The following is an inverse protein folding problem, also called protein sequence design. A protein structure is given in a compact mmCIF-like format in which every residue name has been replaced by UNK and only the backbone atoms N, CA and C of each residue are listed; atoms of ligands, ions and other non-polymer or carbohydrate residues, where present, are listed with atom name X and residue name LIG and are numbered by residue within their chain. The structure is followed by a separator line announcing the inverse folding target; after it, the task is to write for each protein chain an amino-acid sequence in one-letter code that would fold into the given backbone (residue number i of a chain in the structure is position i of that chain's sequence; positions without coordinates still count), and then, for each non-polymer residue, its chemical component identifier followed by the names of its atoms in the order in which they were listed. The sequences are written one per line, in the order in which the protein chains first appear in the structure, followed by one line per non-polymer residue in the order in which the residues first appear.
data_IF_307315200716
#
_entry.id   IF_307315200716
#
_cell.length_a   1.000
_cell.length_b   1.000
_cell.length_c   1.000
_cell.angle_alpha   90.00
_cell.angle_beta   90.00
_cell.angle_gamma   90.00
#
_symmetry.space_group_name_H-M   'P 1'
#
loop_
_entity.id
_entity.type
_entity.pdbx_description
1 polymer ?
#
# COMPACT_ATOMS: atom_id res chain seq x y z
N UNK A 1 20.62 -37.62 -41.45
CA UNK A 1 21.44 -37.42 -42.67
C UNK A 1 19.46 -37.61 -43.75
N UNK A 2 19.61 -36.04 -44.20
CA UNK A 2 20.20 -34.95 -44.99
C UNK A 2 19.32 -33.61 -44.82
N UNK A 3 20.32 -32.85 -44.45
CA UNK A 3 19.50 -31.18 -43.74
C UNK A 3 19.66 -30.44 -45.60
N UNK A 4 19.02 -29.26 -45.50
CA UNK A 4 19.80 -27.71 -45.78
C UNK A 4 18.79 -26.90 -45.40
N UNK A 5 19.47 -25.76 -45.15
CA UNK A 5 19.14 -24.40 -44.77
C UNK A 5 18.49 -23.33 -45.59
N UNK A 6 18.16 -22.40 -45.94
CA UNK A 6 17.43 -21.56 -44.77
C UNK A 6 16.98 -19.97 -45.90
N UNK A 7 15.69 -19.49 -44.83
CA UNK A 7 15.67 -17.88 -44.99
C UNK A 7 14.76 -17.17 -43.98
N UNK A 8 15.44 -16.66 -43.69
CA UNK A 8 14.71 -15.41 -42.13
C UNK A 8 13.87 -14.43 -42.73
N UNK A 9 12.73 -13.85 -42.86
CA UNK A 9 12.53 -12.17 -43.15
C UNK A 9 11.39 -12.49 -42.08
N UNK A 10 12.08 -11.22 -41.05
CA UNK A 10 11.59 -10.44 -39.96
C UNK A 10 10.68 -9.22 -40.68
N UNK A 11 10.00 -9.14 -40.14
CA UNK A 11 8.71 -7.80 -40.56
C UNK A 11 8.59 -7.17 -38.69
N UNK A 12 9.50 -5.94 -38.84
CA UNK A 12 8.99 -5.20 -37.37
C UNK A 12 7.41 -4.37 -38.05
N UNK A 13 6.54 -4.71 -36.70
CA UNK A 13 5.29 -3.39 -36.62
C UNK A 13 5.28 -2.65 -35.82
N UNK A 14 5.88 -1.58 -36.45
CA UNK A 14 5.58 -0.83 -35.13
C UNK A 14 4.71 0.16 -35.10
N UNK A 15 3.84 0.55 -33.99
CA UNK A 15 2.75 1.57 -33.79
C UNK A 15 3.15 2.18 -32.94
N UNK A 16 3.07 3.81 -33.33
CA UNK A 16 3.33 5.27 -33.01
C UNK A 16 1.88 5.52 -31.99
N UNK A 17 2.47 6.01 -30.43
CA UNK A 17 1.30 7.23 -30.19
C UNK A 17 1.01 8.08 -30.89
N UNK A 18 -0.38 8.58 -30.74
CA UNK A 18 -0.90 9.75 -31.16
C UNK A 18 -2.44 9.44 -31.13
N UNK A 19 -2.90 10.35 -30.38
CA UNK A 19 -4.57 10.11 -30.17
C UNK A 19 -5.08 10.89 -28.82
N UNK A 20 -5.53 11.97 -28.35
CA UNK A 20 -6.16 12.35 -27.17
C UNK A 20 -7.30 11.96 -27.32
N UNK A 21 -8.71 11.81 -26.42
CA UNK A 21 -9.61 12.48 -26.30
C UNK A 21 -10.29 13.23 -25.59
N UNK A 22 -10.83 13.55 -25.80
CA UNK A 22 -11.98 15.25 -25.07
C UNK A 22 -12.20 15.58 -24.13
N UNK A 23 -12.13 16.46 -23.05
CA UNK A 23 -12.69 16.70 -22.13
C UNK A 23 -14.02 16.59 -21.64
N UNK A 24 -14.36 15.79 -20.57
CA UNK A 24 -15.17 15.55 -19.82
C UNK A 24 -15.43 16.47 -18.65
N UNK A 25 -16.58 17.48 -18.56
CA UNK A 25 -17.07 18.24 -17.64
C UNK A 25 -17.57 17.28 -16.19
N UNK A 26 -16.68 17.46 -15.03
CA UNK A 26 -17.00 17.53 -13.89
C UNK A 26 -17.12 18.09 -12.70
N UNK A 27 -18.41 18.79 -12.71
CA UNK A 27 -19.75 19.56 -11.61
C UNK A 27 -19.00 19.65 -9.99
N UNK A 28 -18.74 20.59 -9.54
CA UNK A 28 -18.99 20.81 -8.12
C UNK A 28 -18.46 20.35 -6.98
N UNK A 29 -17.02 20.79 -7.23
CA UNK A 29 -15.97 20.78 -5.85
C UNK A 29 -16.82 22.38 -4.97
N UNK A 30 -17.05 21.79 -3.80
CA UNK A 30 -17.23 22.52 -3.42
C UNK A 30 -15.68 23.79 -2.40
N UNK A 31 -15.79 25.03 -2.96
CA UNK A 31 -14.51 25.89 -2.82
C UNK A 31 -14.79 26.15 -1.09
N UNK A 32 -14.29 25.40 -0.16
CA UNK A 32 -13.95 25.87 0.88
C UNK A 32 -12.47 26.74 1.03
N UNK A 33 -12.36 27.92 1.13
CA UNK A 33 -11.27 28.71 2.01
C UNK A 33 -9.98 28.64 1.53
N UNK A 34 -9.53 29.29 0.31
CA UNK A 34 -8.18 30.29 0.23
C UNK A 34 -8.38 31.45 0.58
N UNK A 35 -8.68 31.30 1.93
CA UNK A 35 -7.96 32.49 3.22
C UNK A 35 -6.84 32.33 3.74
N UNK A 36 -5.63 33.02 3.07
CA UNK A 36 -4.64 33.73 3.04
C UNK A 36 -3.30 33.00 2.85
N UNK A 37 -3.03 32.91 1.81
CA UNK A 37 -1.85 32.57 0.80
C UNK A 37 -0.75 34.22 0.92
N UNK A 38 -1.42 34.99 1.52
CA UNK A 38 -0.24 36.31 1.49
C UNK A 38 1.03 36.27 2.50
N UNK A 39 2.01 35.77 2.22
CA UNK A 39 3.06 35.41 2.23
C UNK A 39 4.04 35.37 1.37
N UNK A 40 4.52 36.66 1.01
CA UNK A 40 5.56 36.38 -0.34
C UNK A 40 7.18 35.66 0.12
N UNK A 41 7.10 34.44 -0.25
CA UNK A 41 8.18 33.62 0.09
C UNK A 41 9.61 34.52 -0.46
N UNK A 42 9.80 35.46 0.23
CA UNK A 42 11.22 35.90 -0.17
C UNK A 42 12.34 34.80 -0.35
N UNK A 43 12.72 35.27 -1.95
CA UNK A 43 13.61 34.51 -2.71
C UNK A 43 14.88 34.09 -1.64
N UNK A 44 15.30 32.23 -2.15
CA UNK A 44 16.53 32.16 -0.88
C UNK A 44 17.72 33.15 -0.99
N UNK A 45 17.85 33.95 -2.11
CA UNK A 45 18.93 34.90 -1.83
C UNK A 45 18.68 35.95 -0.81
N UNK A 46 17.37 36.24 -1.08
CA UNK A 46 16.49 37.69 -0.63
C UNK A 46 16.94 37.64 0.89
N UNK A 47 16.33 36.11 1.51
CA UNK A 47 16.86 36.12 3.33
C UNK A 47 18.47 35.91 3.26
N UNK A 48 19.22 35.40 2.50
CA UNK A 48 20.67 35.32 2.61
C UNK A 48 21.04 36.79 2.78
N UNK A 49 20.58 37.93 2.01
CA UNK A 49 21.24 39.38 2.17
C UNK A 49 20.70 39.80 3.06
N UNK A 50 19.21 39.53 3.55
CA UNK A 50 18.95 40.18 4.87
C UNK A 50 19.59 40.17 6.02
N UNK A 51 19.70 38.54 5.97
CA UNK A 51 20.54 38.35 7.47
C UNK A 51 22.04 39.37 7.32
N UNK A 52 23.15 38.64 6.25
CA UNK A 52 24.10 39.32 6.44
C UNK A 52 23.56 41.15 6.87
N UNK A 53 23.07 41.62 6.15
CA UNK A 53 22.97 43.06 6.54
C UNK A 53 22.68 43.49 7.80
N UNK A 54 21.51 42.30 8.26
CA UNK A 54 20.79 42.23 9.79
C UNK A 54 22.73 42.22 10.50
N UNK A 55 23.37 41.28 10.36
CA UNK A 55 24.69 41.02 11.00
C UNK A 55 25.68 42.21 10.77
N UNK A 56 25.25 42.89 9.42
CA UNK A 56 26.64 43.75 9.19
C UNK A 56 26.47 45.01 10.16
N UNK A 57 25.06 45.30 10.53
CA UNK A 57 24.22 46.68 11.40
C UNK A 57 25.61 46.76 13.13
N UNK A 58 25.71 45.91 13.42
CA UNK A 58 26.54 46.03 14.91
C UNK A 58 27.69 45.96 14.38
N UNK A 59 28.01 46.02 12.85
CA UNK A 59 29.85 45.79 12.69
C UNK A 59 30.10 47.56 12.41
N UNK A 60 29.74 48.04 11.82
CA UNK A 60 29.50 49.53 11.38
C UNK A 60 29.13 50.71 12.08
N UNK A 61 28.26 50.09 13.41
CA UNK A 61 27.33 51.31 14.18
C UNK A 61 28.41 51.04 15.35
N UNK A 62 28.90 50.04 15.94
CA UNK A 62 29.60 49.95 16.99
C UNK A 62 30.62 51.22 17.20
N UNK A 63 31.39 51.07 16.35
CA UNK A 63 32.26 52.01 15.97
C UNK A 63 32.20 53.51 15.98
N UNK A 64 30.90 54.14 15.20
CA UNK A 64 30.46 55.06 15.15
C UNK A 64 29.33 55.95 16.90
N UNK A 65 29.20 54.57 17.32
CA UNK A 65 28.72 55.06 19.34
C UNK A 65 29.55 55.41 19.65
N UNK A 66 31.06 54.63 19.54
CA UNK A 66 31.99 55.32 20.75
C UNK A 66 31.79 53.76 21.63
N UNK A 67 31.57 52.58 21.32
CA UNK A 67 31.34 51.75 22.03
C UNK A 67 32.42 51.15 22.21
N UNK A 68 33.85 50.81 21.18
CA UNK A 68 34.74 50.54 20.45
C UNK A 68 36.01 51.08 19.95
N UNK A 69 36.95 50.87 20.28
CA UNK A 69 38.24 51.72 20.01
C UNK A 69 38.01 51.45 18.49
N UNK A 70 38.29 52.48 17.54
CA UNK A 70 38.14 52.69 16.67
C UNK A 70 39.05 52.11 15.57
N UNK A 71 38.45 51.16 14.38
CA UNK A 71 39.35 50.79 13.73
C UNK A 71 39.39 50.86 12.39
N UNK A 72 39.92 50.80 11.94
CA UNK A 72 40.37 51.08 10.31
C UNK A 72 39.15 51.03 9.40
N UNK A 73 39.27 51.69 8.25
CA UNK A 73 38.11 51.17 7.25
C UNK A 73 38.59 50.05 5.98
N UNK A 74 39.50 49.70 6.52
CA UNK A 74 40.14 48.50 5.62
C UNK A 74 39.76 47.00 6.71
N UNK A 75 39.67 47.53 7.93
CA UNK A 75 39.60 45.68 8.98
C UNK A 75 38.27 46.01 9.07
N UNK A 76 37.44 46.96 9.14
CA UNK A 76 35.78 46.69 8.69
C UNK A 76 35.50 46.30 7.44
N UNK A 77 35.97 46.60 6.36
CA UNK A 77 36.21 45.54 5.47
C UNK A 77 36.13 44.61 5.11
N UNK A 78 37.26 44.56 5.80
CA UNK A 78 37.76 42.65 5.77
C UNK A 78 36.66 42.08 6.60
N UNK A 79 36.12 42.55 8.02
CA UNK A 79 35.35 41.82 8.72
C UNK A 79 34.13 41.32 8.03
N UNK A 80 33.13 42.51 7.42
CA UNK A 80 32.06 42.51 6.65
C UNK A 80 32.46 41.56 5.26
N UNK A 81 33.46 41.31 4.51
CA UNK A 81 33.56 40.24 3.58
C UNK A 81 33.41 39.04 4.23
N UNK A 82 33.96 39.00 5.73
CA UNK A 82 34.29 37.52 6.21
C UNK A 82 32.57 37.24 6.37
N UNK A 83 32.19 38.25 7.43
CA UNK A 83 30.94 38.02 7.75
C UNK A 83 29.82 37.53 6.22
N UNK A 84 30.06 38.01 5.39
CA UNK A 84 29.51 37.67 3.95
C UNK A 84 29.52 36.11 3.62
N UNK A 85 30.79 35.67 3.23
CA UNK A 85 31.68 34.52 3.40
C UNK A 85 30.70 33.27 4.30
N UNK A 86 30.71 33.80 5.76
CA UNK A 86 30.52 33.19 6.90
C UNK A 86 28.82 32.55 6.64
N UNK A 87 28.23 33.94 5.87
CA UNK A 87 26.50 33.59 5.89
C UNK A 87 26.22 32.88 4.94
N UNK A 88 27.43 32.89 3.77
CA UNK A 88 27.02 32.07 2.24
C UNK A 88 26.81 30.97 2.57
N UNK A 89 28.53 30.07 3.25
CA UNK A 89 28.41 28.97 3.90
C UNK A 89 27.88 28.39 4.95
N UNK A 90 26.74 29.06 5.70
CA UNK A 90 25.98 28.43 6.57
C UNK A 90 25.09 27.61 6.10
N UNK A 91 25.18 26.97 4.94
CA UNK A 91 23.82 26.37 4.29
C UNK A 91 24.42 25.23 4.16
N UNK A 92 25.70 24.89 3.46
CA UNK A 92 26.72 23.94 2.90
C UNK A 92 27.16 23.64 3.49
N UNK A 93 28.06 24.64 4.28
CA UNK A 93 29.54 24.20 5.40
C UNK A 93 29.12 25.26 7.02
N UNK A 94 28.09 24.51 7.72
CA UNK A 94 27.58 25.28 8.85
C UNK A 94 29.08 25.32 10.06
N UNK A 95 30.26 24.39 9.79
CA UNK A 95 30.77 24.81 11.03
C UNK A 95 32.24 25.27 10.25
N UNK A 96 32.35 25.47 8.80
CA UNK A 96 33.44 26.29 8.62
C UNK A 96 32.84 27.53 8.81
N UNK A 97 31.49 27.79 8.66
CA UNK A 97 30.65 29.31 8.88
C UNK A 97 31.07 29.73 10.02
N UNK A 98 30.68 29.28 10.90
CA UNK A 98 30.56 29.37 12.24
C UNK A 98 32.72 29.44 12.09
N UNK A 99 33.57 28.16 12.23
CA UNK A 99 34.75 29.15 12.60
C UNK A 99 35.09 30.16 12.21
N UNK A 100 34.92 30.54 10.55
CA UNK A 100 35.16 31.97 10.27
C UNK A 100 34.91 32.74 11.23
N UNK A 101 33.58 33.19 11.75
CA UNK A 101 32.99 33.94 12.90
C UNK A 101 33.89 34.11 13.81
N UNK A 102 34.31 32.93 14.62
CA UNK A 102 35.34 32.89 15.52
C UNK A 102 36.70 33.05 15.60
N UNK A 103 37.26 32.49 14.42
CA UNK A 103 38.55 33.23 14.09
C UNK A 103 38.45 34.79 13.53
N UNK A 104 37.27 35.77 13.25
CA UNK A 104 37.05 37.23 13.54
C UNK A 104 36.83 37.61 14.68
N UNK A 105 36.65 36.89 15.24
CA UNK A 105 36.30 37.62 16.57
C UNK A 105 37.37 37.32 17.46
N UNK A 106 38.20 36.26 17.56
CA UNK A 106 39.54 36.32 17.81
C UNK A 106 40.68 36.95 17.49
N UNK A 107 40.77 37.10 16.14
CA UNK A 107 41.17 38.17 15.65
C UNK A 107 41.35 39.74 16.08
N UNK A 108 40.12 39.92 16.23
CA UNK A 108 39.65 41.34 16.93
C UNK A 108 39.99 41.65 18.48
N UNK A 109 39.77 40.27 19.36
CA UNK A 109 39.62 40.63 20.83
C UNK A 109 40.43 39.16 21.64
N UNK A 110 41.02 39.89 22.22
CA UNK A 110 41.82 38.83 23.23
C UNK A 110 41.06 37.31 23.84
N UNK A 111 39.43 38.06 24.47
CA UNK A 111 38.20 37.06 24.82
C UNK A 111 37.45 36.28 23.58
N UNK A 112 37.35 36.23 22.32
CA UNK A 112 36.27 36.16 21.52
C UNK A 112 35.01 37.15 21.97
N UNK A 113 35.09 37.93 22.93
CA UNK A 113 33.94 39.15 22.77
C UNK A 113 33.56 40.13 22.31
N UNK A 114 32.97 40.40 21.28
CA UNK A 114 33.00 41.77 20.27
C UNK A 114 31.55 42.11 20.53
N UNK A 115 31.04 43.60 20.75
CA UNK A 115 29.71 43.78 20.79
C UNK A 115 29.59 43.89 19.00
N UNK A 116 30.22 43.83 18.15
CA UNK A 116 30.43 43.96 16.70
C UNK A 116 30.30 42.81 15.87
N UNK A 117 30.80 41.73 16.50
CA UNK A 117 30.65 40.11 16.16
C UNK A 117 30.04 38.92 16.95
N UNK A 118 29.70 39.51 18.02
CA UNK A 118 28.85 38.54 19.42
C UNK A 118 27.60 38.26 18.53
N UNK A 119 26.79 39.32 17.99
CA UNK A 119 25.60 38.60 17.44
C UNK A 119 25.75 37.46 16.52
N UNK A 120 26.28 37.84 15.18
CA UNK A 120 26.94 36.77 14.16
C UNK A 120 27.40 35.68 14.89
N UNK A 121 28.46 35.49 15.86
CA UNK A 121 28.79 34.49 16.50
C UNK A 121 27.32 33.28 16.72
N UNK A 122 26.75 34.02 17.72
CA UNK A 122 25.78 33.38 18.30
C UNK A 122 24.35 32.82 17.49
N UNK A 123 24.31 33.24 16.29
CA UNK A 123 23.36 33.12 15.24
C UNK A 123 23.93 32.11 14.62
N UNK A 124 25.84 32.16 14.30
CA UNK A 124 25.96 31.02 13.04
C UNK A 124 25.99 29.73 14.01
N UNK A 125 26.14 29.54 15.26
CA UNK A 125 26.31 28.77 16.63
C UNK A 125 24.91 28.18 16.31
N UNK A 126 23.85 28.89 16.36
CA UNK A 126 22.24 28.47 16.55
C UNK A 126 22.53 27.53 14.82
N UNK A 127 23.06 28.11 13.72
CA UNK A 127 22.56 27.14 12.38
C UNK A 127 23.77 25.81 12.01
N UNK A 128 24.57 26.29 13.09
CA UNK A 128 25.29 25.07 13.29
C UNK A 128 24.55 23.72 14.01
N UNK A 129 23.88 24.37 15.21
CA UNK A 129 22.82 23.58 16.09
C UNK A 129 21.43 22.99 15.09
N UNK A 130 21.13 23.52 14.22
CA UNK A 130 19.83 23.43 13.50
C UNK A 130 20.64 22.47 12.21
N UNK A 131 22.01 22.49 11.74
CA UNK A 131 22.13 21.84 10.28
C UNK A 131 23.16 20.73 10.82
N UNK A 132 24.38 20.48 11.77
CA UNK A 132 25.27 19.75 11.91
C UNK A 132 24.34 18.65 12.20
N UNK A 133 24.76 17.38 11.70
CA UNK A 133 24.58 15.82 11.61
C UNK A 133 24.81 15.59 13.11
N UNK A 134 26.08 15.59 13.20
CA UNK A 134 26.87 15.39 14.02
C UNK A 134 27.49 16.49 15.25
N UNK A 135 27.25 15.79 16.53
CA UNK A 135 27.31 16.31 17.77
C UNK A 135 28.67 17.09 18.18
N UNK A 136 29.66 16.01 17.87
CA UNK A 136 31.04 15.48 18.06
C UNK A 136 31.82 16.53 17.08
N UNK A 137 31.25 17.16 16.09
CA UNK A 137 32.07 17.81 14.83
C UNK A 137 31.91 19.25 15.70
N UNK A 138 30.75 19.80 15.97
CA UNK A 138 30.71 21.15 16.45
C UNK A 138 31.50 21.11 18.16
N UNK A 139 31.55 19.97 18.75
CA UNK A 139 32.01 20.14 20.01
C UNK A 139 33.92 20.32 19.89
N UNK A 140 34.23 19.41 18.72
CA UNK A 140 35.81 19.40 18.43
C UNK A 140 35.96 21.16 18.09
N UNK A 141 35.30 21.46 17.69
CA UNK A 141 35.23 22.70 16.91
C UNK A 141 35.20 24.05 18.08
N UNK A 142 34.01 23.64 19.22
CA UNK A 142 34.27 24.38 20.57
C UNK A 142 35.73 24.09 21.28
N UNK A 143 35.88 22.78 21.41
CA UNK A 143 37.15 22.47 21.90
C UNK A 143 38.12 23.53 21.62
N UNK A 144 38.35 23.16 20.11
CA UNK A 144 39.31 24.15 19.40
C UNK A 144 39.50 25.34 19.50
N UNK A 145 38.51 26.20 19.46
CA UNK A 145 37.93 27.57 20.09
C UNK A 145 38.40 27.73 21.16
N UNK A 146 38.21 27.09 22.28
CA UNK A 146 39.01 27.13 23.65
C UNK A 146 40.27 27.42 23.76
N UNK A 147 41.28 26.14 23.39
CA UNK A 147 42.05 26.06 23.26
C UNK A 147 43.02 27.05 23.31
N UNK A 148 42.51 27.65 21.52
CA UNK A 148 43.47 28.99 20.65
C UNK A 148 43.04 29.92 21.94
N UNK A 149 41.81 30.24 22.16
CA UNK A 149 41.91 31.57 23.13
C UNK A 149 42.01 31.28 24.36
N UNK A 150 42.71 30.55 24.70
CA UNK A 150 43.22 30.23 26.49
C UNK A 150 44.44 30.50 26.29
N UNK A 151 45.26 29.70 25.12
CA UNK A 151 46.40 29.73 24.76
C UNK A 151 46.66 31.64 24.53
N UNK A 152 45.60 32.54 23.96
CA UNK A 152 46.10 33.40 22.97
C UNK A 152 45.96 34.33 24.33
N UNK A 153 44.92 34.16 25.41
CA UNK A 153 44.86 35.07 26.67
C UNK A 153 46.05 34.92 27.86
N UNK A 154 46.76 33.50 27.62
CA UNK A 154 47.91 33.41 28.14
C UNK A 154 49.39 34.26 27.63
N UNK A 155 49.18 34.01 26.63
CA UNK A 155 50.55 35.34 26.07
C UNK A 155 50.20 36.72 25.68
N UNK A 156 48.91 37.02 25.78
CA UNK A 156 48.22 38.63 25.05
C UNK A 156 47.71 39.21 26.08
N UNK A 157 46.86 37.99 27.45
CA UNK A 157 46.48 39.19 27.91
C UNK A 157 46.52 39.83 29.08
N UNK A 158 45.99 41.35 29.40
CA UNK A 158 46.32 42.07 30.17
C UNK A 158 45.92 41.72 31.64
N UNK A 159 44.70 41.06 31.83
CA UNK A 159 43.99 40.20 33.00
C UNK A 159 43.62 38.86 32.54
N UNK A 160 44.73 37.85 32.64
CA UNK A 160 44.76 36.83 32.37
C UNK A 160 43.03 35.86 32.78
N UNK A 161 43.46 35.84 34.13
CA UNK A 161 41.64 35.45 34.93
C UNK A 161 40.52 35.84 34.16
N UNK A 162 40.94 37.52 34.27
CA UNK A 162 39.40 37.95 33.90
C UNK A 162 39.00 37.42 32.13
N UNK A 163 39.75 37.39 31.00
CA UNK A 163 39.49 37.76 29.91
C UNK A 163 39.23 36.17 29.78
N UNK A 164 39.43 35.37 30.49
CA UNK A 164 39.76 34.01 30.15
C UNK A 164 38.45 33.84 31.13
N UNK A 165 37.82 34.09 32.41
CA UNK A 165 36.55 33.94 32.55
C UNK A 165 35.35 34.38 31.14
N UNK A 166 35.42 35.86 30.62
CA UNK A 166 34.93 36.05 29.32
C UNK A 166 34.76 35.34 28.53
N UNK A 167 36.08 34.20 28.15
CA UNK A 167 36.19 34.04 27.13
C UNK A 167 35.43 32.54 27.11
N UNK A 168 35.46 32.13 27.62
CA UNK A 168 34.64 30.98 28.61
C UNK A 168 32.89 31.08 28.91
N UNK A 169 32.56 32.37 29.33
CA UNK A 169 31.68 32.68 29.38
C UNK A 169 30.78 32.70 27.92
N UNK A 170 31.50 33.49 27.06
CA UNK A 170 31.40 33.62 25.48
C UNK A 170 31.19 32.57 24.57
N UNK A 171 31.76 31.60 25.13
CA UNK A 171 32.13 30.19 24.24
C UNK A 171 30.41 29.41 24.74
N UNK A 172 30.45 29.89 26.11
CA UNK A 172 29.05 29.07 26.36
C UNK A 172 27.98 29.37 26.47
N UNK A 173 27.76 30.71 26.63
CA UNK A 173 26.47 31.59 25.81
C UNK A 173 26.17 31.65 24.98
N UNK A 174 27.49 32.18 23.83
CA UNK A 174 27.52 32.99 22.70
C UNK A 174 27.45 31.90 21.59
N UNK A 175 28.18 30.12 21.93
CA UNK A 175 28.20 29.29 20.96
C UNK A 175 27.50 28.09 21.62
N UNK A 176 27.36 27.40 22.97
CA UNK A 176 27.08 26.04 23.66
C UNK A 176 25.31 26.51 23.34
N UNK A 177 24.76 27.61 24.07
CA UNK A 177 23.21 27.55 24.06
C UNK A 177 22.73 27.89 22.99
N UNK A 178 23.09 28.52 22.34
CA UNK A 178 22.75 28.80 20.92
C UNK A 178 22.85 27.62 19.69
N UNK A 179 23.70 27.03 20.46
CA UNK A 179 23.96 25.38 19.24
C UNK A 179 23.31 24.52 19.74
N UNK A 180 22.95 24.55 20.87
CA UNK A 180 22.04 23.59 21.73
C UNK A 180 20.44 23.75 21.49
N UNK A 181 20.05 25.23 21.25
CA UNK A 181 18.62 25.45 20.97
C UNK A 181 18.31 24.98 19.72
N UNK A 182 19.22 25.41 18.59
CA UNK A 182 19.38 25.07 17.13
C UNK A 182 18.95 23.40 17.26
N UNK A 183 19.69 22.47 18.20
CA UNK A 183 19.64 20.95 17.66
C UNK A 183 18.29 20.82 18.62
N UNK A 184 17.69 21.40 19.58
CA UNK A 184 16.74 21.68 19.83
C UNK A 184 15.31 21.34 19.33
N UNK A 185 15.15 22.41 18.35
CA UNK A 185 14.64 23.05 17.58
C UNK A 185 14.59 21.78 16.23
N UNK A 186 16.14 21.24 16.26
CA UNK A 186 15.57 20.79 14.94
C UNK A 186 14.94 19.14 15.25
N UNK A 187 15.47 18.62 16.37
CA UNK A 187 14.55 17.40 17.24
C UNK A 187 12.74 17.58 17.16
N UNK A 188 12.77 19.03 17.89
CA UNK A 188 11.37 19.19 18.01
C UNK A 188 10.60 18.67 16.14
N UNK A 189 11.23 19.30 15.19
CA UNK A 189 10.61 19.13 14.04
C UNK A 189 10.61 18.17 13.73
N UNK A 190 11.27 17.23 13.31
CA UNK A 190 12.11 15.84 13.39
C UNK A 190 10.39 15.19 14.31
N UNK A 191 10.67 15.28 15.13
CA UNK A 191 9.73 14.66 16.56
C UNK A 191 8.07 14.66 15.93
N UNK A 192 7.98 16.24 15.79
CA UNK A 192 6.65 16.59 15.13
C UNK A 192 6.39 16.36 13.66
N UNK A 193 6.96 16.33 12.88
CA UNK A 193 7.29 15.60 11.50
C UNK A 193 6.60 14.10 11.40
N UNK A 194 7.61 13.43 12.30
CA UNK A 194 6.96 11.52 12.87
C UNK A 194 5.88 11.63 13.37
N UNK A 195 5.60 12.69 14.36
CA UNK A 195 4.07 12.63 14.77
C UNK A 195 2.93 12.66 13.74
N UNK A 196 3.20 13.88 13.13
CA UNK A 196 2.40 13.49 11.93
C UNK A 196 1.76 12.37 10.71
N UNK A 197 3.06 11.90 10.44
CA UNK A 197 3.46 10.86 10.13
C UNK A 197 2.08 9.62 10.42
N UNK A 198 2.69 9.67 11.53
CA UNK A 198 2.06 8.52 12.60
C UNK A 198 1.19 8.35 12.81
N UNK A 199 0.02 9.82 13.08
CA UNK A 199 -1.06 9.90 13.47
C UNK A 199 -2.30 10.19 11.54
N UNK A 200 -1.78 10.22 10.35
CA UNK A 200 -1.88 10.43 9.49
C UNK A 200 -2.43 8.79 9.37
N UNK A 201 -1.16 7.70 9.25
CA UNK A 201 -1.57 6.23 9.33
C UNK A 201 -2.31 5.74 9.76
N UNK A 202 -2.54 5.98 11.22
CA UNK A 202 -3.71 5.97 12.58
C UNK A 202 -4.85 6.24 11.61
N UNK A 203 -5.41 6.88 11.38
CA UNK A 203 -6.58 7.49 10.52
C UNK A 203 -6.67 6.76 9.50
N UNK A 204 -6.03 6.32 8.74
CA UNK A 204 -5.96 5.57 7.64
C UNK A 204 -6.67 4.14 8.20
N UNK A 205 -5.73 3.35 8.80
CA UNK A 205 -6.24 2.36 9.85
C UNK A 205 -7.35 2.18 10.31
N UNK A 206 -7.74 3.68 10.67
CA UNK A 206 -9.11 3.43 11.37
C UNK A 206 -10.40 3.14 10.12
N UNK A 207 -9.81 3.76 9.33
CA UNK A 207 -11.04 4.06 7.89
C UNK A 207 -10.91 2.74 7.43
N UNK A 208 -9.65 2.03 7.35
CA UNK A 208 -10.02 0.53 6.93
C UNK A 208 -10.66 -0.11 7.72
N UNK A 209 -10.59 -0.13 9.32
CA UNK A 209 -11.14 -0.95 10.07
C UNK A 209 -12.77 -0.32 10.00
N UNK A 210 -13.22 0.84 10.18
CA UNK A 210 -14.29 1.10 9.86
C UNK A 210 -15.46 0.53 8.84
N UNK A 211 -14.69 0.91 7.51
CA UNK A 211 -15.11 0.07 6.08
C UNK A 211 -15.37 -1.23 6.56
N UNK A 212 -14.25 -2.27 6.99
CA UNK A 212 -14.63 -3.52 6.93
C UNK A 212 -15.61 -3.91 8.23
N UNK A 213 -15.47 -3.07 9.27
CA UNK A 213 -16.80 -3.61 10.06
C UNK A 213 -18.38 -3.00 9.20
N UNK A 214 -18.56 -2.02 8.68
CA UNK A 214 -19.87 -1.83 7.75
C UNK A 214 -19.97 -2.93 6.79
N UNK A 215 -19.04 -3.32 6.04
CA UNK A 215 -18.93 -3.94 5.30
C UNK A 215 -19.60 -5.33 5.91
N UNK A 216 -18.93 -5.98 6.79
CA UNK A 216 -18.96 -7.39 7.99
C UNK A 216 -20.39 -7.17 8.55
N UNK A 217 -21.20 -6.55 8.96
CA UNK A 217 -22.49 -6.08 9.16
C UNK A 217 -23.55 -5.87 7.92
N UNK A 218 -23.05 -5.15 7.09
CA UNK A 218 -24.24 -5.69 5.83
C UNK A 218 -24.18 -6.85 5.38
N UNK A 219 -22.81 -8.00 5.37
CA UNK A 219 -23.03 -9.04 5.08
C UNK A 219 -23.79 -10.24 6.53
N UNK A 220 -23.87 -9.87 7.39
CA UNK A 220 -24.44 -9.73 8.73
C UNK A 220 -26.06 -10.34 8.24
N UNK A 221 -26.40 -8.81 8.26
CA UNK A 221 -27.68 -8.51 7.71
C UNK A 221 -27.97 -8.89 6.79
N UNK A 222 -27.54 -9.56 5.42
CA UNK A 222 -27.94 -10.03 4.55
C UNK A 222 -28.11 -11.25 4.60
N UNK A 223 -27.70 -12.00 5.18
CA UNK A 223 -27.58 -13.52 5.85
C UNK A 223 -28.65 -13.78 6.51
N UNK A 224 -28.95 -12.68 7.65
CA UNK A 224 -29.71 -12.79 8.76
C UNK A 224 -31.22 -12.64 7.99
N UNK A 225 -31.51 -11.87 7.23
CA UNK A 225 -32.16 -12.08 5.88
C UNK A 225 -32.48 -13.14 5.01
N UNK A 226 -31.43 -13.52 4.66
CA UNK A 226 -31.66 -14.38 3.94
C UNK A 226 -31.94 -15.65 4.83
N UNK A 227 -31.53 -16.58 5.44
CA UNK A 227 -32.33 -16.91 5.99
C UNK A 227 -33.74 -17.07 7.24
N UNK A 228 -34.29 -15.96 7.42
CA UNK A 228 -35.57 -15.97 7.69
C UNK A 228 -36.53 -15.58 6.37
N UNK A 229 -36.19 -15.42 5.52
CA UNK A 229 -37.12 -14.92 3.88
C UNK A 229 -37.08 -16.17 3.50
N UNK A 230 -35.69 -16.72 3.34
CA UNK A 230 -35.72 -18.18 3.10
C UNK A 230 -36.44 -19.33 3.51
N UNK A 231 -36.35 -19.18 5.18
CA UNK A 231 -37.12 -19.97 5.40
C UNK A 231 -38.81 -19.89 5.26
N UNK A 232 -39.58 -18.89 5.33
CA UNK A 232 -40.33 -18.29 5.27
C UNK A 232 -41.10 -18.73 3.76
N UNK A 233 -40.40 -18.57 2.82
CA UNK A 233 -41.04 -18.70 1.66
C UNK A 233 -40.73 -20.29 1.48
N UNK A 234 -39.90 -20.95 2.18
CA UNK A 234 -39.76 -22.73 1.77
C UNK A 234 -41.30 -23.02 2.77
N UNK A 235 -41.41 -22.68 3.52
CA UNK A 235 -42.67 -22.97 4.52
C UNK A 235 -44.03 -22.25 3.76
N UNK A 236 -43.92 -21.54 3.22
CA UNK A 236 -45.23 -21.27 1.61
C UNK A 236 -45.72 -22.36 0.78
N UNK A 237 -44.24 -22.32 0.51
CA UNK A 237 -44.32 -23.53 -0.82
C UNK A 237 -44.27 -24.70 -0.26
N UNK A 238 -43.96 -25.24 0.90
CA UNK A 238 -44.63 -26.52 1.27
C UNK A 238 -46.09 -26.56 1.42
N UNK A 239 -46.77 -25.36 2.24
CA UNK A 239 -47.98 -25.42 2.45
C UNK A 239 -48.75 -25.43 0.96
N UNK A 240 -48.46 -24.35 0.00
CA UNK A 240 -48.93 -24.59 -1.25
C UNK A 240 -49.06 -25.83 -1.72
N UNK A 241 -48.08 -26.54 -1.77
CA UNK A 241 -47.93 -28.46 -1.83
C UNK A 241 -48.76 -28.75 -1.82
N UNK A 242 -49.08 -29.18 -0.03
CA UNK A 242 -49.73 -29.79 0.58
C UNK A 242 -51.23 -29.93 -0.02
N UNK A 243 -51.88 -28.25 0.05
CA UNK A 243 -52.85 -27.60 -0.83
C UNK A 243 -53.39 -28.33 -2.32
N UNK A 244 -52.21 -28.30 -2.98
CA UNK A 244 -52.09 -28.83 -4.24
C UNK A 244 -52.28 -30.24 -4.41
N UNK A 245 -51.94 -31.16 -3.38
CA UNK A 245 -52.39 -32.42 -3.27
C UNK A 245 -53.55 -32.63 -2.23
N UNK A 246 -54.52 -32.17 -1.90
CA UNK A 246 -55.31 -32.51 -1.14
C UNK A 246 -56.81 -33.07 -2.04
N UNK A 247 -57.30 -33.73 -1.83
CA UNK A 247 -58.11 -34.61 -2.71
C UNK A 247 -59.68 -34.58 -2.98
N UNK A 248 -60.21 -32.76 -2.00
CA UNK A 248 -61.52 -32.03 -1.67
C UNK A 248 -61.48 -30.86 -2.54
N UNK A 249 -60.44 -30.55 -3.26
CA UNK A 249 -59.98 -29.27 -3.57
C UNK A 249 -60.10 -29.20 -5.24
N UNK A 250 -61.28 -28.17 -5.71
CA UNK A 250 -61.53 -28.09 -6.71
C UNK A 250 -60.59 -27.79 -7.83
N UNK A 251 -60.66 -27.99 -9.15
CA UNK A 251 -59.05 -27.71 -9.97
C UNK A 251 -58.76 -26.41 -10.08
N UNK A 252 -59.60 -24.94 -9.93
CA UNK A 252 -59.66 -23.85 -10.44
C UNK A 252 -58.69 -23.48 -9.09
N UNK A 253 -58.71 -24.42 -7.89
CA UNK A 253 -58.23 -24.00 -6.46
C UNK A 253 -56.25 -24.22 -6.69
N UNK A 254 -56.78 -25.80 -7.15
CA UNK A 254 -55.77 -26.57 -6.90
C UNK A 254 -54.28 -25.91 -8.30
N UNK A 255 -54.72 -25.49 -9.21
CA UNK A 255 -53.85 -24.73 -10.24
C UNK A 255 -53.47 -23.41 -9.60
N UNK A 256 -54.44 -22.62 -8.71
CA UNK A 256 -53.90 -21.55 -8.23
C UNK A 256 -53.16 -21.85 -7.02
N UNK A 257 -53.33 -22.99 -6.38
CA UNK A 257 -52.07 -23.83 -5.38
C UNK A 257 -50.85 -23.90 -5.94
N UNK A 258 -50.77 -24.56 -7.32
CA UNK A 258 -49.52 -24.33 -8.08
C UNK A 258 -48.74 -23.43 -8.45
N UNK A 259 -49.72 -22.32 -8.85
CA UNK A 259 -48.87 -20.95 -9.26
C UNK A 259 -48.50 -20.14 -7.97
N UNK A 260 -49.16 -20.57 -6.62
CA UNK A 260 -48.37 -20.20 -5.16
C UNK A 260 -46.88 -21.13 -5.23
N UNK A 261 -46.80 -21.92 -5.04
CA UNK A 261 -45.64 -22.93 -5.14
C UNK A 261 -44.97 -22.22 -5.97
N UNK A 262 -45.02 -22.45 -7.69
CA UNK A 262 -44.20 -22.21 -8.26
C UNK A 262 -43.81 -20.70 -7.75
N UNK A 263 -44.45 -19.66 -7.80
CA UNK A 263 -44.55 -18.26 -7.12
C UNK A 263 -42.96 -18.40 -5.99
N UNK A 264 -43.31 -18.58 -4.76
CA UNK A 264 -42.64 -19.44 -3.79
C UNK A 264 -41.13 -19.71 -4.35
N UNK A 265 -41.19 -20.22 -4.95
CA UNK A 265 -40.07 -21.20 -5.68
C UNK A 265 -39.16 -19.97 -6.09
N UNK A 266 -39.80 -19.27 -6.99
CA UNK A 266 -39.13 -18.45 -8.42
C UNK A 266 -38.79 -17.04 -7.02
N UNK A 267 -39.40 -17.00 -6.19
CA UNK A 267 -39.27 -15.71 -5.09
C UNK A 267 -37.74 -16.14 -4.39
N UNK A 268 -37.98 -17.50 -4.19
CA UNK A 268 -36.51 -17.96 -3.45
C UNK A 268 -35.00 -17.99 -3.80
N UNK A 269 -34.97 -18.44 -5.57
CA UNK A 269 -34.00 -18.86 -6.40
C UNK A 269 -33.34 -17.27 -6.79
N UNK A 270 -34.57 -16.24 -6.61
CA UNK A 270 -33.91 -14.79 -6.97
C UNK A 270 -33.31 -13.93 -5.78
N UNK A 271 -33.91 -14.49 -5.05
CA UNK A 271 -32.95 -14.15 -3.53
C UNK A 271 -31.66 -14.47 -3.03
N UNK A 272 -31.62 -15.85 -3.99
CA UNK A 272 -30.25 -16.59 -4.01
C UNK A 272 -28.85 -16.12 -4.57
N UNK A 273 -29.34 -15.14 -5.52
CA UNK A 273 -29.09 -14.75 -6.75
C UNK A 273 -28.83 -13.13 -6.56
N UNK A 274 -29.57 -12.56 -5.83
CA UNK A 274 -29.40 -11.10 -5.42
C UNK A 274 -28.33 -11.11 -4.31
N UNK A 275 -27.88 -12.57 -3.35
CA UNK A 275 -27.43 -12.20 -2.49
C UNK A 275 -25.55 -12.54 -2.99
N UNK A 276 -25.98 -13.35 -4.02
CA UNK A 276 -24.78 -14.18 -4.65
C UNK A 276 -23.49 -12.67 -5.22
N UNK A 277 -24.72 -11.84 -5.44
CA UNK A 277 -23.78 -11.15 -6.10
C UNK A 277 -23.38 -9.49 -4.85
N UNK A 278 -23.98 -9.90 -4.29
CA UNK A 278 -23.52 -8.77 -3.04
C UNK A 278 -22.15 -9.51 -1.91
N UNK A 279 -21.96 -10.48 -2.47
CA UNK A 279 -21.15 -11.44 -1.91
C UNK A 279 -19.55 -11.50 -2.47
N UNK A 280 -19.66 -11.68 -4.43
CA UNK A 280 -18.64 -11.37 -4.88
C UNK A 280 -18.02 -9.68 -4.96
N UNK A 281 -19.20 -8.87 -4.61
CA UNK A 281 -18.42 -7.37 -4.27
C UNK A 281 -17.75 -7.42 -3.31
N UNK A 282 -17.66 -8.31 -1.91
CA UNK A 282 -17.44 -7.35 -0.44
C UNK A 282 -15.99 -8.71 -0.05
N UNK A 283 -16.37 -9.68 -1.02
CA UNK A 283 -15.00 -10.79 -0.84
C UNK A 283 -14.26 -11.03 -2.08
N UNK A 284 -13.08 -9.79 -1.85
CA UNK A 284 -11.89 -10.44 -2.96
C UNK A 284 -10.90 -10.49 -1.76
N UNK A 285 -11.00 -11.11 -0.78
CA UNK A 285 -10.31 -11.72 0.09
C UNK A 285 -9.97 -12.77 1.00
N UNK A 286 -11.31 -13.23 1.09
CA UNK A 286 -11.54 -14.27 1.94
C UNK A 286 -11.96 -15.91 1.54
N UNK A 287 -10.57 -16.70 1.51
CA UNK A 287 -10.95 -18.25 1.47
C UNK A 287 -11.67 -18.54 1.88
N UNK A 288 -12.74 -19.23 1.41
CA UNK A 288 -14.14 -19.71 2.17
C UNK A 288 -13.86 -21.36 1.15
N UNK A 289 -12.62 -22.03 1.54
CA UNK A 289 -12.34 -23.51 1.13
C UNK A 289 -11.54 -23.90 2.61
N UNK A 290 -12.50 -25.04 3.50
CA UNK A 290 -12.05 -25.64 4.55
C UNK A 290 -10.68 -26.29 3.77
N UNK A 291 -9.45 -25.46 4.14
CA UNK A 291 -8.09 -25.69 3.96
C UNK A 291 -7.33 -27.26 4.09
N UNK A 292 -7.01 -27.72 3.21
CA UNK A 292 -6.51 -28.67 3.63
C UNK A 292 -7.61 -29.89 2.49
N UNK A 293 -8.37 -30.01 1.91
CA UNK A 293 -9.20 -31.08 1.61
C UNK A 293 -8.81 -31.77 -0.16
N UNK A 294 -7.91 -32.15 -0.09
CA UNK A 294 -7.30 -32.81 -1.78
C UNK A 294 -8.30 -33.15 -2.48
N UNK A 295 -7.87 -32.95 -3.82
CA UNK A 295 -8.88 -33.59 -4.62
C UNK A 295 -9.36 -34.79 -4.79
N UNK A 296 -8.51 -35.94 -4.43
CA UNK A 296 -8.91 -37.22 -4.05
C UNK A 296 -9.97 -37.02 -2.98
N UNK A 297 -9.81 -36.72 -1.96
CA UNK A 297 -11.20 -36.52 -0.98
C UNK A 297 -12.27 -35.71 -1.53
N UNK A 298 -12.27 -35.12 -2.36
CA UNK A 298 -13.35 -34.43 -3.00
C UNK A 298 -14.39 -35.19 -4.24
N UNK A 299 -13.50 -36.13 -5.03
CA UNK A 299 -13.91 -37.23 -5.72
C UNK A 299 -14.26 -38.02 -4.99
N UNK A 300 -14.05 -38.67 -3.78
CA UNK A 300 -14.66 -39.58 -3.32
C UNK A 300 -15.62 -39.02 -2.84
N UNK A 301 -15.85 -37.68 -1.92
CA UNK A 301 -17.04 -37.42 -1.73
C UNK A 301 -18.32 -37.18 -2.77
N UNK A 302 -17.85 -36.76 -3.98
CA UNK A 302 -18.56 -36.90 -4.84
C UNK A 302 -19.02 -38.39 -5.25
N UNK A 303 -18.28 -39.67 -5.28
CA UNK A 303 -18.73 -40.67 -5.53
C UNK A 303 -19.45 -41.25 -4.30
N UNK A 304 -20.03 -40.95 -3.48
CA UNK A 304 -20.42 -41.22 -1.89
C UNK A 304 -21.45 -40.48 -2.23
N UNK A 305 -21.61 -39.49 -3.13
CA UNK A 305 -23.12 -38.62 -3.08
C UNK A 305 -23.51 -39.23 -4.51
N UNK A 306 -23.19 -40.47 -4.78
CA UNK A 306 -24.19 -41.54 -6.15
C UNK A 306 -23.69 -40.37 -7.36
N UNK A 307 -22.45 -40.02 -7.70
CA UNK A 307 -21.56 -40.05 -8.96
C UNK A 307 -21.23 -41.11 -9.33
N UNK A 308 -20.89 -41.74 -10.75
CA UNK A 308 -19.94 -42.69 -11.37
C UNK A 308 -18.66 -42.11 -11.78
N UNK A 309 -17.57 -42.07 -10.85
CA UNK A 309 -16.60 -41.07 -11.01
C UNK A 309 -15.23 -42.38 -11.34
N UNK A 310 -14.23 -41.71 -12.09
CA UNK A 310 -12.63 -42.94 -12.38
C UNK A 310 -12.12 -41.34 -11.95
N UNK A 311 -11.09 -42.05 -11.37
CA UNK A 311 -9.77 -40.94 -10.95
C UNK A 311 -8.64 -41.63 -11.40
N UNK A 312 -7.80 -40.76 -12.17
CA UNK A 312 -6.74 -41.33 -12.80
C UNK A 312 -5.89 -40.29 -12.33
N UNK A 313 -4.79 -40.90 -11.53
CA UNK A 313 -3.18 -40.56 -11.06
C UNK A 313 -2.21 -40.11 -12.22
N UNK A 314 -1.05 -38.99 -11.43
CA UNK A 314 -0.05 -38.55 -12.67
C UNK A 314 0.37 -39.85 -13.35
N UNK A 315 0.29 -40.94 -12.87
CA UNK A 315 0.81 -42.47 -13.59
C UNK A 315 0.15 -43.18 -14.82
N UNK A 316 -1.35 -42.60 -15.16
CA UNK A 316 -1.89 -43.31 -15.82
C UNK A 316 -2.94 -44.50 -15.32
N UNK A 317 -2.48 -44.99 -14.22
CA UNK A 317 -2.93 -45.96 -13.30
C UNK A 317 -4.59 -46.43 -12.79
N UNK A 318 -5.87 -46.71 -12.87
CA UNK A 318 -6.44 -46.93 -12.39
C UNK A 318 -6.32 -47.53 -10.99
N UNK A 319 -6.60 -46.42 -9.76
CA UNK A 319 -6.65 -46.21 -8.30
C UNK A 319 -5.51 -46.88 -7.71
N UNK A 320 -4.65 -46.08 -6.77
CA UNK A 320 -4.32 -46.66 -5.30
C UNK A 320 -4.09 -45.07 -4.67
N UNK A 321 -4.74 -45.28 -3.42
CA UNK A 321 -4.57 -44.26 -2.60
C UNK A 321 -3.31 -43.93 -2.55
N UNK A 322 -2.89 -42.80 -2.36
CA UNK A 322 -1.60 -42.28 -1.43
C UNK A 322 -2.00 -40.66 -0.60
N UNK A 323 -1.78 -41.51 1.01
CA UNK A 323 -1.70 -40.43 1.96
C UNK A 323 -1.42 -39.44 1.66
N UNK A 324 -1.25 -38.40 2.29
CA UNK A 324 -0.36 -36.93 2.11
C UNK A 324 1.07 -37.05 2.11
N UNK A 325 1.50 -37.06 0.90
CA UNK A 325 2.65 -36.35 0.58
C UNK A 325 3.50 -34.79 1.14
N UNK A 326 3.18 -34.92 2.81
CA UNK A 326 3.96 -33.46 2.85
C UNK A 326 5.15 -33.07 1.84
N UNK A 327 4.87 -32.59 0.89
CA UNK A 327 6.13 -31.20 0.44
C UNK A 327 5.88 -30.18 0.60
N UNK A 328 6.82 -29.32 0.86
CA UNK A 328 7.41 -28.19 1.46
C UNK A 328 6.56 -27.18 0.49
N UNK A 329 6.05 -26.28 1.13
CA UNK A 329 5.13 -25.35 0.11
C UNK A 329 5.45 -23.90 0.76
N UNK A 330 5.44 -23.96 -1.00
CA UNK A 330 5.86 -22.57 -1.54
C UNK A 330 4.41 -22.03 -1.77
N UNK A 331 4.29 -20.60 -1.43
CA UNK A 331 2.94 -19.90 -2.07
C UNK A 331 2.69 -20.08 -3.44
N UNK A 332 3.25 -20.56 -4.69
CA UNK A 332 2.67 -20.54 -6.01
C UNK A 332 2.18 -22.24 -5.94
N UNK A 333 2.29 -22.77 -4.83
CA UNK A 333 1.94 -24.38 -4.68
C UNK A 333 0.76 -24.38 -3.99
N UNK A 334 -0.01 -23.94 -3.27
CA UNK A 334 -1.12 -23.31 -2.74
C UNK A 334 -2.25 -22.77 -3.44
N UNK A 335 -1.91 -22.00 -4.37
CA UNK A 335 -2.67 -21.28 -5.27
C UNK A 335 -3.17 -22.45 -6.35
N UNK A 336 -1.55 -22.91 -6.72
CA UNK A 336 -2.20 -24.02 -7.67
C UNK A 336 -3.18 -24.99 -7.40
N UNK A 337 -2.80 -25.50 -6.04
CA UNK A 337 -3.46 -26.88 -5.24
C UNK A 337 -4.81 -26.24 -5.46
N UNK A 338 -5.26 -25.14 -4.72
CA UNK A 338 -6.61 -24.63 -4.49
C UNK A 338 -7.05 -24.36 -5.99
N UNK A 339 -6.75 -23.90 -7.08
CA UNK A 339 -7.27 -23.32 -8.07
C UNK A 339 -7.52 -25.15 -8.66
N UNK A 340 -6.76 -25.91 -9.04
CA UNK A 340 -7.28 -27.26 -9.23
C UNK A 340 -8.64 -28.12 -8.56
N UNK A 341 -8.63 -27.94 -7.15
CA UNK A 341 -9.89 -28.15 -6.61
C UNK A 341 -10.98 -27.29 -6.93
N UNK A 342 -10.99 -26.48 -7.09
CA UNK A 342 -12.11 -25.95 -8.02
C UNK A 342 -12.64 -26.21 -9.19
N UNK A 343 -11.54 -26.02 -10.15
CA UNK A 343 -11.83 -26.74 -11.23
C UNK A 343 -12.31 -28.08 -11.27
N UNK A 344 -12.45 -28.65 -10.08
CA UNK A 344 -12.96 -30.01 -10.36
C UNK A 344 -13.39 -30.10 -9.66
N UNK A 345 -14.47 -29.54 -8.13
CA UNK A 345 -15.85 -28.92 -7.86
C UNK A 345 -16.56 -28.41 -8.64
N UNK A 346 -16.32 -27.37 -9.46
CA UNK A 346 -17.31 -26.96 -10.42
C UNK A 346 -17.68 -28.03 -12.05
N UNK A 347 -16.38 -28.70 -12.37
CA UNK A 347 -17.12 -29.59 -12.89
C UNK A 347 -17.79 -30.63 -12.47
N UNK A 348 -17.14 -31.44 -11.43
CA UNK A 348 -18.22 -32.54 -10.25
C UNK A 348 -20.23 -31.77 -10.69
N UNK A 349 -19.83 -30.60 -10.01
CA UNK A 349 -21.41 -29.88 -10.14
C UNK A 349 -21.95 -30.04 -10.82
N UNK A 350 -21.28 -29.31 -12.35
CA UNK A 350 -21.89 -29.30 -13.79
C UNK A 350 -22.45 -30.74 -14.21
N UNK A 351 -21.62 -31.59 -13.90
CA UNK A 351 -21.71 -32.92 -14.07
C UNK A 351 -23.05 -33.88 -13.63
N UNK A 352 -23.12 -33.02 -12.07
CA UNK A 352 -24.77 -33.38 -11.12
C UNK A 352 -25.69 -33.29 -11.72
N UNK A 353 -25.87 -31.56 -12.20
CA UNK A 353 -26.59 -30.71 -12.32
C UNK A 353 -27.30 -31.08 -13.94
N UNK A 354 -26.24 -31.32 -14.86
CA UNK A 354 -26.58 -31.40 -16.19
C UNK A 354 -26.43 -32.51 -16.72
N UNK A 355 -25.73 -33.82 -16.52
CA UNK A 355 -25.03 -35.05 -17.02
C UNK A 355 -25.66 -36.05 -15.85
N UNK A 356 -26.51 -36.15 -15.08
CA UNK A 356 -27.44 -37.14 -14.03
C UNK A 356 -26.93 -38.73 -14.61
N UNK A 357 -26.04 -39.08 -13.34
CA UNK A 357 -26.10 -40.57 -14.01
C UNK A 357 -24.97 -41.17 -15.17
N UNK A 358 -24.35 -39.55 -15.76
CA UNK A 358 -23.48 -39.78 -16.59
C UNK A 358 -21.95 -40.33 -15.63
N UNK A 359 -21.17 -40.99 -16.41
CA UNK A 359 -19.84 -41.45 -16.36
C UNK A 359 -19.52 -40.45 -16.07
N UNK A 360 -18.15 -40.20 -14.73
CA UNK A 360 -17.28 -38.73 -15.48
C UNK A 360 -15.53 -39.57 -14.94
N UNK A 361 -14.82 -38.89 -15.48
CA UNK A 361 -13.55 -39.21 -15.72
C UNK A 361 -12.67 -38.13 -15.35
N UNK A 362 -12.01 -38.01 -13.73
CA UNK A 362 -11.26 -36.83 -13.63
C UNK A 362 -9.85 -37.28 -13.92
N UNK A 363 -8.63 -36.29 -14.55
CA UNK A 363 -7.44 -36.36 -14.67
C UNK A 363 -7.00 -35.73 -13.96
N UNK A 364 -5.92 -35.76 -13.38
CA UNK A 364 -4.97 -34.43 -13.16
C UNK A 364 -3.03 -35.46 -13.10
N UNK A 365 -3.07 -34.78 -14.09
CA UNK A 365 -1.34 -34.91 -14.21
C UNK A 365 -0.43 -33.43 -13.74
N UNK A 366 0.50 -33.64 -12.69
CA UNK A 366 1.93 -33.02 -12.64
C UNK A 366 2.36 -33.06 -13.64
N UNK A 367 3.16 -32.31 -13.83
CA UNK A 367 4.40 -32.27 -14.94
C UNK A 367 5.37 -31.16 -14.99
N UNK A 368 6.25 -31.36 -14.10
CA UNK A 368 7.38 -30.04 -13.54
C UNK A 368 6.72 -29.11 -13.24
N UNK A 369 6.54 -27.94 -14.06
CA UNK A 369 5.82 -26.59 -13.11
C UNK A 369 4.76 -26.32 -13.55
N UNK A 370 4.18 -27.24 -14.56
CA UNK A 370 2.91 -27.70 -15.23
C UNK A 370 1.78 -28.45 -14.30
N UNK A 371 0.57 -27.99 -14.56
CA UNK A 371 -0.80 -29.22 -13.60
C UNK A 371 -1.58 -29.19 -15.00
N UNK A 372 -2.35 -30.18 -15.10
CA UNK A 372 -3.01 -30.42 -15.86
C UNK A 372 -4.13 -31.02 -15.33
N UNK A 373 -5.36 -31.02 -15.82
CA UNK A 373 -7.00 -30.91 -15.16
C UNK A 373 -7.34 -31.51 -16.32
N UNK A 374 -8.00 -32.56 -16.53
CA UNK A 374 -9.24 -33.14 -17.64
C UNK A 374 -10.04 -33.59 -16.77
N UNK A 375 -11.66 -32.99 -16.78
CA UNK A 375 -12.83 -33.50 -16.41
C UNK A 375 -13.49 -33.90 -18.10
N UNK A 376 -14.26 -35.00 -17.81
CA UNK A 376 -14.85 -35.43 -18.94
C UNK A 376 -16.26 -36.49 -18.49
N UNK A 377 -17.41 -36.44 -18.81
CA UNK A 377 -18.91 -36.97 -18.38
C UNK A 377 -19.34 -37.55 -19.54
N UNK A 378 -19.93 -38.80 -19.76
CA UNK A 378 -20.82 -39.58 -20.69
C UNK A 378 -22.17 -39.09 -20.83
N UNK A 379 -22.56 -39.17 -21.73
CA UNK A 379 -23.85 -39.09 -21.53
C UNK A 379 -24.78 -39.16 -20.82
N UNK A 380 -26.11 -38.57 -20.40
CA UNK A 380 -27.08 -39.13 -19.58
C UNK A 380 -27.71 -40.10 -19.66
N UNK A 381 -27.84 -40.96 -18.43
CA UNK A 381 -28.16 -41.94 -18.60
C UNK A 381 -29.96 -42.56 -18.68
N UNK A 382 -30.85 -41.10 -19.07
CA UNK A 382 -32.14 -41.08 -19.16
C UNK A 382 -32.69 -41.68 -20.45
N UNK A 383 -32.83 -42.97 -20.19
CA UNK A 383 -33.56 -43.44 -21.60
C UNK A 383 -34.75 -42.53 -21.88
N UNK A 384 -35.41 -41.25 -22.94
CA UNK A 384 -36.05 -40.87 -23.37
C UNK A 384 -37.07 -39.99 -22.52
N UNK A 385 -36.50 -39.18 -22.84
CA UNK A 385 -37.49 -37.57 -22.65
C UNK A 385 -36.71 -37.01 -23.50
N UNK A 386 -37.48 -36.46 -24.61
CA UNK A 386 -36.83 -34.72 -24.85
C UNK A 386 -37.00 -33.76 -24.13
N UNK A 387 -35.96 -33.84 -23.22
CA UNK A 387 -36.22 -32.37 -22.81
C UNK A 387 -35.46 -31.51 -23.33
N UNK A 388 -36.63 -29.79 -23.94
CA UNK A 388 -36.00 -29.06 -24.62
C UNK A 388 -34.69 -28.56 -23.90
N UNK A 389 -33.76 -28.47 -24.96
CA UNK A 389 -32.36 -27.65 -23.64
C UNK A 389 -32.25 -26.70 -23.76
N UNK A 390 -32.30 -26.87 -22.06
CA UNK A 390 -32.31 -25.81 -21.22
C UNK A 390 -31.84 -24.33 -21.15
N UNK A 391 -32.31 -23.42 -21.21
CA UNK A 391 -31.92 -21.82 -21.93
C UNK A 391 -30.54 -21.63 -21.26
N UNK A 392 -29.65 -21.37 -22.50
CA UNK A 392 -28.39 -20.85 -22.64
C UNK A 392 -28.06 -19.73 -21.15
N UNK A 393 -28.32 -19.86 -20.10
CA UNK A 393 -28.06 -18.75 -18.80
C UNK A 393 -27.44 -19.84 -17.70
N UNK A 394 -25.99 -20.15 -18.06
CA UNK A 394 -25.16 -20.35 -16.93
C UNK A 394 -23.78 -20.43 -17.19
N UNK A 395 -23.43 -19.40 -17.40
CA UNK A 395 -22.09 -19.63 -18.46
C UNK A 395 -21.21 -18.57 -17.01
N UNK A 396 -21.74 -18.10 -15.66
CA UNK A 396 -21.09 -17.62 -14.48
C UNK A 396 -19.48 -18.36 -13.94
N UNK A 397 -19.99 -19.78 -13.96
CA UNK A 397 -19.05 -20.68 -13.39
C UNK A 397 -17.74 -20.85 -13.93
N UNK A 398 -17.69 -21.03 -15.25
CA UNK A 398 -16.69 -20.89 -16.05
C UNK A 398 -15.88 -19.78 -16.90
N UNK A 399 -16.77 -18.61 -16.25
CA UNK A 399 -16.12 -17.54 -16.77
C UNK A 399 -15.33 -16.96 -15.49
N UNK A 400 -15.79 -17.06 -14.09
CA UNK A 400 -14.71 -17.22 -12.98
C UNK A 400 -13.87 -18.25 -12.59
N UNK A 401 -13.76 -19.45 -13.20
CA UNK A 401 -13.09 -20.31 -13.51
C UNK A 401 -11.85 -19.88 -13.91
N UNK A 402 -12.53 -19.10 -15.63
CA UNK A 402 -11.15 -18.84 -17.05
C UNK A 402 -10.35 -17.76 -16.01
N UNK A 403 -11.28 -17.12 -15.78
CA UNK A 403 -10.23 -15.87 -14.97
C UNK A 403 -9.17 -15.85 -14.11
N UNK A 404 -9.53 -16.92 -12.66
CA UNK A 404 -8.44 -17.93 -12.01
C UNK A 404 -7.39 -19.03 -12.68
N UNK A 405 -7.64 -19.28 -13.87
CA UNK A 405 -6.68 -20.23 -14.42
C UNK A 405 -5.59 -18.81 -15.13
N UNK A 406 -6.22 -18.15 -15.92
CA UNK A 406 -5.83 -16.91 -16.13
C UNK A 406 -4.67 -16.27 -15.66
N UNK A 407 -4.83 -15.79 -14.01
CA UNK A 407 -4.55 -15.15 -13.27
C UNK A 407 -3.06 -15.85 -12.28
N UNK A 408 -2.87 -17.49 -13.58
CA UNK A 408 -2.10 -18.29 -12.90
C UNK A 408 -1.19 -18.39 -13.98
N UNK A 409 -1.68 -17.67 -15.15
CA UNK A 409 -0.65 -17.63 -16.44
C UNK A 409 -1.18 -19.30 -17.36
N UNK A 410 -2.44 -19.88 -16.89
CA UNK A 410 -3.01 -20.66 -17.14
C UNK A 410 -3.93 -20.74 -18.42
N UNK A 411 -4.30 -21.51 -19.22
CA UNK A 411 -5.71 -21.65 -19.83
C UNK A 411 -6.60 -22.65 -19.48
N UNK A 412 -8.05 -22.35 -19.62
CA UNK A 412 -8.83 -23.36 -19.50
C UNK A 412 -10.50 -23.16 -20.66
N UNK A 413 -9.74 -24.62 -21.20
CA UNK A 413 -11.38 -24.71 -22.55
C UNK A 413 -12.36 -25.52 -21.73
N UNK A 414 -13.60 -25.78 -22.60
CA UNK A 414 -14.40 -26.26 -22.06
C UNK A 414 -15.80 -26.50 -23.35
N UNK A 415 -16.14 -27.78 -23.84
CA UNK A 415 -16.63 -27.93 -25.32
C UNK A 415 -17.07 -29.01 -25.00
N UNK A 416 -17.82 -29.81 -26.15
CA UNK A 416 -18.50 -31.06 -26.31
C UNK A 416 -16.69 -32.04 -26.33
N UNK A 417 -17.50 -32.91 -25.98
CA UNK A 417 -15.89 -33.96 -25.96
C UNK A 417 -16.51 -35.66 -26.23
N UNK A 418 -15.90 -36.56 -27.53
CA UNK A 418 -16.84 -37.42 -27.99
C UNK A 418 -18.06 -37.52 -28.25
N UNK A 419 -19.02 -38.55 -27.53
CA UNK A 419 -20.48 -38.39 -27.65
C UNK A 419 -21.24 -37.76 -26.50
N UNK A 420 -20.35 -36.55 -25.79
CA UNK A 420 -21.23 -36.08 -24.37
C UNK A 420 -21.15 -34.55 -24.53
N UNK A 421 -21.61 -34.04 -23.64
CA UNK A 421 -22.00 -32.32 -23.03
C UNK A 421 -22.48 -32.59 -21.68
#
# INVERSE_FOLDING_TARGET
MVGLRSEAVGRDLTIGRGGEPPAASSVGGVDQGTGNRAGRSLGRGTRGVLLWIALATPVVSVDRLGLNEPRSAGQQLAGLVVLAAAVTLRRAHPLPAFLLTAALGLATAPSLFTLAYGPAFAVLALFLGRRADRARTALIGFGGIAVVGTLKVAVRGVDPTVEWAVLMATLVFGAVFPWLAGRYWRQGRELAAAGWARADQLEREQRIVADRARLRERARIAQDMHDSLGHELSLIAVRAGALQVAPDLPDPHRAAAADLRAAASQATDRLHTIIGLLREEGDEQAPLAPVGESVEALVARAQQSGLRITYVDERGRPGAQRGPARRESTEGTERTEGTVHRVVQEALTNAAKHAPGAHVTVTVTRDGPATKVTVTNGRSGAQGSDVPAPPSGGGSGLRALRTRVTDLDGTLEAGPHGDGF
#
